data_IF_564858998506
#
_entry.id   IF_564858998506
#
_cell.length_a   1.000
_cell.length_b   1.000
_cell.length_c   1.000
_cell.angle_alpha   90.00
_cell.angle_beta   90.00
_cell.angle_gamma   90.00
#
_symmetry.space_group_name_H-M   'P 1'
#
loop_
_entity.id
_entity.type
_entity.pdbx_description
1 polymer ?
#
# COMPACT_ATOMS: atom_id res chain seq x y z
N UNK A 1 -11.66 4.25 14.58
CA UNK A 1 -11.30 3.29 12.79
C UNK A 1 -11.44 2.22 13.58
N UNK A 2 -11.78 1.12 13.12
CA UNK A 2 -11.96 -0.65 12.79
C UNK A 2 -10.53 -0.92 12.76
N UNK A 3 -10.31 -1.81 13.28
CA UNK A 3 -8.78 -2.46 12.71
C UNK A 3 -9.16 -4.35 12.95
N UNK A 4 -9.25 -4.97 11.62
CA UNK A 4 -8.52 -6.34 12.36
C UNK A 4 -7.64 -6.85 11.68
N UNK A 5 -7.18 -7.85 12.51
CA UNK A 5 -5.88 -8.65 12.41
C UNK A 5 -6.16 -10.10 11.56
N UNK A 6 -5.54 -10.38 10.98
CA UNK A 6 -5.22 -11.30 9.74
C UNK A 6 -3.93 -11.80 9.29
N UNK A 7 -3.81 -13.60 9.73
CA UNK A 7 -2.46 -14.00 9.19
C UNK A 7 -2.92 -14.17 7.41
N UNK A 8 -1.79 -13.54 6.79
CA UNK A 8 -1.50 -13.82 5.36
C UNK A 8 -0.68 -14.98 4.87
N UNK A 9 -0.90 -15.44 4.31
CA UNK A 9 0.18 -16.23 3.31
C UNK A 9 1.16 -15.19 2.55
N UNK A 10 2.03 -15.66 2.31
CA UNK A 10 3.37 -14.57 1.07
C UNK A 10 2.59 -14.55 -0.02
N UNK A 11 2.39 -13.28 -0.12
CA UNK A 11 2.19 -12.44 -1.38
C UNK A 11 2.44 -12.07 -2.42
N UNK A 12 2.76 -11.96 -3.41
CA UNK A 12 3.33 -11.80 -4.68
C UNK A 12 2.82 -10.49 -5.44
N UNK A 13 3.74 -9.42 -5.71
CA UNK A 13 2.34 -8.30 -6.33
C UNK A 13 3.17 -8.34 -7.54
N UNK A 14 2.99 -7.93 -8.63
CA UNK A 14 3.51 -7.53 -9.69
C UNK A 14 2.92 -5.83 -10.57
N UNK A 15 3.75 -5.15 -10.41
CA UNK A 15 4.21 -3.59 -10.91
C UNK A 15 5.11 -2.95 -11.14
N UNK A 16 4.58 -1.85 -11.44
CA UNK A 16 6.25 -0.67 -12.05
C UNK A 16 6.60 0.40 -10.25
N UNK A 17 7.16 0.58 -10.33
CA UNK A 17 7.98 1.17 -8.72
C UNK A 17 8.98 2.48 -9.58
N UNK A 18 8.82 3.79 -8.47
CA UNK A 18 9.93 4.55 -8.61
C UNK A 18 10.52 4.46 -7.03
N UNK A 19 11.74 5.08 -7.03
CA UNK A 19 12.15 5.55 -5.86
C UNK A 19 12.21 6.54 -5.45
N UNK A 20 11.70 7.50 -4.37
CA UNK A 20 11.06 8.54 -3.85
C UNK A 20 12.09 8.94 -2.63
N UNK A 21 12.30 10.17 -2.44
CA UNK A 21 12.61 10.87 -1.11
C UNK A 21 11.50 11.21 -0.34
N UNK A 22 11.62 10.65 1.26
CA UNK A 22 10.36 11.19 1.86
C UNK A 22 10.04 12.57 1.18
N UNK A 23 10.78 13.25 1.48
CA UNK A 23 10.27 15.40 1.16
C UNK A 23 9.52 15.49 -0.16
N UNK A 24 10.02 14.61 -1.31
CA UNK A 24 9.55 14.47 -2.48
C UNK A 24 7.91 13.76 -2.60
N UNK A 25 7.56 12.87 -1.97
CA UNK A 25 6.20 12.21 -2.16
C UNK A 25 5.34 12.55 -2.11
N UNK A 26 4.95 13.45 -1.65
CA UNK A 26 3.68 14.98 -2.13
C UNK A 26 3.43 15.35 -3.09
N UNK A 27 4.74 15.60 -3.68
CA UNK A 27 4.42 15.45 -5.12
C UNK A 27 4.63 14.96 -5.85
N UNK A 28 5.84 13.52 -5.86
CA UNK A 28 6.18 12.74 -7.15
C UNK A 28 4.98 11.80 -6.58
N UNK A 29 4.29 10.94 -5.54
CA UNK A 29 3.59 9.87 -5.59
C UNK A 29 2.14 10.74 -6.38
N UNK A 30 1.86 11.76 -6.50
CA UNK A 30 0.60 11.59 -7.55
C UNK A 30 0.91 11.56 -8.92
N UNK A 31 1.92 12.60 -9.08
CA UNK A 31 2.74 12.29 -10.82
C UNK A 31 3.20 10.92 -10.90
N UNK A 32 3.07 9.90 -9.90
CA UNK A 32 3.71 8.58 -10.48
C UNK A 32 2.57 8.56 -10.76
N UNK A 33 1.36 7.92 -10.00
CA UNK A 33 -0.36 7.95 -10.84
C UNK A 33 -0.77 7.78 -11.90
N UNK A 34 -0.97 9.77 -11.72
CA UNK A 34 -1.31 10.09 -13.37
C UNK A 34 -0.54 9.50 -14.53
N UNK A 35 0.71 9.26 -14.14
CA UNK A 35 1.46 8.80 -15.71
C UNK A 35 1.66 7.42 -15.74
N UNK A 36 1.20 7.17 -14.73
CA UNK A 36 1.63 5.45 -14.84
C UNK A 36 0.13 4.56 -15.29
N UNK A 37 -0.25 5.13 -14.09
CA UNK A 37 -1.95 4.37 -13.94
C UNK A 37 -3.08 5.19 -15.47
N UNK A 38 -3.25 6.46 -15.20
CA UNK A 38 -3.67 6.61 -16.85
C UNK A 38 -2.85 6.81 -18.08
N UNK A 39 -2.12 6.28 -18.10
CA UNK A 39 -1.38 5.63 -19.89
C UNK A 39 -1.56 4.24 -20.00
N UNK A 40 -0.96 3.26 -19.12
CA UNK A 40 -0.90 2.14 -18.64
C UNK A 40 -2.12 1.39 -19.08
N UNK A 41 -3.16 1.60 -18.09
CA UNK A 41 -4.24 0.92 -17.80
C UNK A 41 -5.71 2.02 -18.21
N UNK A 42 -5.79 3.12 -18.68
CA UNK A 42 -6.83 3.47 -18.63
C UNK A 42 -7.76 2.98 -19.78
N UNK A 43 -7.07 2.23 -21.01
CA UNK A 43 -7.94 0.96 -21.95
C UNK A 43 -8.29 0.07 -20.67
N UNK A 44 -7.60 -0.50 -20.12
CA UNK A 44 -8.21 -1.77 -19.13
C UNK A 44 -9.20 -1.30 -18.11
N UNK A 45 -9.17 -0.09 -17.31
CA UNK A 45 -10.20 0.10 -16.93
C UNK A 45 -11.58 1.00 -17.72
N UNK A 46 -11.24 1.33 -18.63
CA UNK A 46 -12.72 1.83 -19.93
C UNK A 46 -13.22 1.17 -20.13
N UNK A 47 -12.62 -0.75 -20.73
CA UNK A 47 -12.82 -1.54 -21.45
C UNK A 47 -13.31 -2.56 -20.41
N UNK A 48 -12.66 -2.82 -18.88
CA UNK A 48 -12.86 -4.04 -18.24
C UNK A 48 -12.41 -5.31 -18.97
N UNK A 49 -11.74 -5.22 -20.36
CA UNK A 49 -11.25 -6.16 -21.03
C UNK A 49 -9.66 -6.88 -20.83
N UNK A 50 -9.35 -7.64 -19.77
CA UNK A 50 -7.81 -7.82 -20.03
C UNK A 50 -7.24 -8.33 -21.58
N UNK A 51 -6.10 -8.17 -21.34
CA UNK A 51 -5.69 -8.86 -22.78
C UNK A 51 -4.72 -9.48 -22.60
N UNK A 52 -3.67 -9.38 -21.26
CA UNK A 52 -3.13 -10.33 -20.72
C UNK A 52 -3.61 -10.61 -19.51
N UNK A 53 -2.66 -12.23 -19.00
CA UNK A 53 -2.99 -12.46 -17.31
C UNK A 53 -2.48 -11.89 -16.13
N UNK A 54 -1.93 -10.53 -16.56
CA UNK A 54 -1.34 -9.84 -15.37
C UNK A 54 -2.36 -8.64 -15.18
N UNK A 55 -3.33 -7.73 -16.68
CA UNK A 55 -4.24 -7.31 -16.57
C UNK A 55 -5.62 -7.93 -15.88
N UNK A 56 -5.79 -9.60 -16.43
CA UNK A 56 -6.70 -10.26 -15.54
C UNK A 56 -6.41 -10.28 -14.46
N UNK A 57 -5.33 -10.59 -13.81
CA UNK A 57 -5.03 -10.62 -12.49
C UNK A 57 -5.22 -9.14 -11.64
N UNK A 58 -5.13 -7.92 -12.40
CA UNK A 58 -5.54 -6.89 -11.71
C UNK A 58 -6.63 -6.60 -11.65
N UNK A 59 -7.25 -6.89 -12.37
CA UNK A 59 -9.28 -6.38 -12.48
C UNK A 59 -9.73 -8.00 -11.27
N UNK A 60 -9.39 -8.72 -11.59
CA UNK A 60 -10.05 -10.05 -11.15
C UNK A 60 -9.67 -10.18 -9.58
N UNK A 61 -9.06 -9.05 -8.61
CA UNK A 61 -8.27 -9.55 -7.70
C UNK A 61 -9.43 -8.91 -6.35
N UNK A 62 -10.47 -8.49 -6.69
CA UNK A 62 -11.71 -7.74 -6.21
C UNK A 62 -11.21 -6.94 -5.20
N UNK A 63 -9.99 -6.75 -4.76
CA UNK A 63 -8.48 -5.77 -3.85
C UNK A 63 -8.58 -4.30 -4.53
N UNK A 64 -8.33 -4.37 -6.22
CA UNK A 64 -8.12 -3.56 -7.03
C UNK A 64 -6.50 -3.61 -7.19
N UNK A 65 -5.86 -2.42 -7.09
CA UNK A 65 -4.62 -1.84 -7.35
C UNK A 65 -4.16 -2.00 -5.61
N UNK A 66 -3.17 -2.12 -5.41
CA UNK A 66 -2.24 -1.70 -4.47
C UNK A 66 -0.78 -0.72 -4.33
N UNK A 67 -0.73 -0.21 -3.64
CA UNK A 67 0.33 0.68 -3.00
C UNK A 67 1.21 0.03 -2.41
N UNK A 68 2.74 -0.05 -2.86
CA UNK A 68 3.22 -0.85 -1.89
C UNK A 68 4.17 0.37 -1.35
N UNK A 69 4.44 1.04 -0.35
CA UNK A 69 5.65 1.17 0.29
C UNK A 69 6.55 0.85 0.68
N UNK A 70 7.78 0.40 0.23
CA UNK A 70 8.94 -0.31 1.08
C UNK A 70 10.14 0.69 1.10
N UNK A 71 10.22 0.77 1.97
CA UNK A 71 11.07 1.80 2.92
C UNK A 71 13.10 1.24 2.83
N UNK A 72 13.70 2.54 1.92
CA UNK A 72 15.45 2.37 2.38
C UNK A 72 15.82 2.84 2.51
N UNK A 73 17.16 3.11 2.69
CA UNK A 73 17.87 4.03 3.54
C UNK A 73 17.97 5.39 2.65
N UNK A 74 17.39 6.29 3.29
CA UNK A 74 17.17 7.51 2.49
C UNK A 74 16.25 8.04 1.49
N UNK A 75 15.25 6.76 1.68
CA UNK A 75 14.07 6.78 0.03
C UNK A 75 13.30 5.76 0.56
N UNK A 76 12.01 5.77 -0.16
CA UNK A 76 11.25 4.58 -0.07
C UNK A 76 10.98 4.13 -1.90
N UNK A 77 10.87 2.73 -2.10
CA UNK A 77 9.91 2.74 -3.35
C UNK A 77 8.72 2.75 -3.12
N UNK A 78 8.15 3.35 -4.20
CA UNK A 78 6.41 3.46 -4.18
C UNK A 78 6.03 2.56 -5.29
N UNK A 79 5.00 1.58 -5.07
CA UNK A 79 4.82 0.88 -6.16
C UNK A 79 3.44 0.71 -6.59
N UNK A 80 3.01 0.72 -7.66
CA UNK A 80 1.19 0.89 -8.10
C UNK A 80 1.37 -0.83 -8.96
N UNK A 81 1.06 -1.61 -8.28
CA UNK A 81 0.67 -2.98 -8.33
C UNK A 81 -0.63 -3.64 -8.03
N UNK A 82 -0.55 -5.21 -8.75
CA UNK A 82 -1.57 -5.72 -8.41
C UNK A 82 -1.28 -7.18 -7.75
N UNK A 83 -2.09 -8.12 -7.28
CA UNK A 83 -1.64 -9.58 -6.87
C UNK A 83 -1.15 -10.29 -8.03
N UNK A 84 0.00 -11.13 -8.01
CA UNK A 84 0.25 -11.12 -8.91
C UNK A 84 -0.16 -13.26 -9.12
N UNK A 85 -0.43 -13.52 -9.77
CA UNK A 85 -0.96 -14.96 -10.46
C UNK A 85 -0.39 -15.90 -10.94
N UNK A 86 0.47 -15.79 -11.45
CA UNK A 86 1.69 -16.90 -12.62
C UNK A 86 1.62 -15.88 -14.20
N UNK A 87 2.52 -16.48 -14.57
CA UNK A 87 2.65 -16.40 -16.35
C UNK A 87 3.78 -14.89 -16.13
N UNK A 88 3.76 -15.01 -17.37
CA UNK A 88 5.61 -14.01 -17.77
C UNK A 88 5.21 -12.31 -17.16
N UNK A 89 6.28 -12.11 -17.11
CA UNK A 89 6.85 -10.94 -16.08
C UNK A 89 6.75 -9.76 -17.85
N UNK A 90 5.68 -9.01 -17.77
CA UNK A 90 5.73 -7.80 -19.23
C UNK A 90 7.08 -7.28 -18.91
N UNK A 91 7.64 -6.75 -19.89
CA UNK A 91 8.95 -5.73 -20.13
C UNK A 91 8.22 -4.41 -19.47
N UNK A 92 9.41 -3.98 -18.59
CA UNK A 92 9.19 -3.11 -17.57
C UNK A 92 8.31 -3.12 -16.07
N UNK A 93 7.64 -4.14 -15.92
CA UNK A 93 7.20 -4.76 -14.79
C UNK A 93 8.10 -5.29 -14.00
N UNK A 94 7.80 -5.38 -12.84
CA UNK A 94 8.93 -5.58 -11.77
C UNK A 94 7.84 -6.56 -10.71
N UNK A 95 8.49 -7.49 -10.03
CA UNK A 95 7.55 -8.54 -9.09
C UNK A 95 8.02 -7.95 -7.52
N UNK A 96 7.21 -7.57 -6.65
CA UNK A 96 7.81 -7.94 -5.24
C UNK A 96 7.16 -8.77 -4.43
N UNK A 97 7.39 -9.06 -3.53
CA UNK A 97 7.08 -10.50 -2.57
C UNK A 97 6.90 -10.05 -1.37
N UNK A 98 5.93 -10.19 -0.86
CA UNK A 98 5.21 -9.67 1.00
C UNK A 98 6.15 -10.88 1.62
N UNK A 99 6.75 -11.71 2.53
CA UNK A 99 6.61 -12.28 3.47
C UNK A 99 5.26 -12.97 4.16
N UNK A 100 4.64 -13.92 4.74
CA UNK A 100 4.00 -14.51 5.40
C UNK A 100 3.76 -14.08 6.39
N UNK A 101 2.84 -13.15 6.86
CA UNK A 101 2.92 -11.96 8.08
C UNK A 101 1.23 -11.82 8.44
N UNK A 102 1.15 -11.92 10.34
CA UNK A 102 0.08 -11.04 10.41
C UNK A 102 0.14 -9.43 10.11
N UNK A 103 -0.88 -9.40 9.77
CA UNK A 103 -1.68 -7.66 9.21
C UNK A 103 -2.63 -6.95 9.82
N UNK A 104 -2.31 -6.11 10.58
CA UNK A 104 -3.45 -4.73 10.99
C UNK A 104 -3.78 -4.36 9.90
N UNK A 105 -5.34 -4.48 9.06
CA UNK A 105 -5.89 -4.04 8.16
C UNK A 105 -7.10 -3.22 8.39
N UNK A 106 -7.07 -1.97 8.18
CA UNK A 106 -7.53 -0.60 8.53
C UNK A 106 -8.69 -0.63 6.91
N UNK A 107 -9.89 -0.04 7.40
CA UNK A 107 -10.70 0.34 5.63
C UNK A 107 -11.59 1.36 6.18
N UNK A 108 -11.67 2.52 4.97
CA UNK A 108 -12.62 3.51 5.21
C UNK A 108 -13.32 3.49 3.98
N UNK A 109 -14.12 4.31 4.00
CA UNK A 109 -15.46 4.54 2.60
C UNK A 109 -15.73 6.17 2.44
N UNK A 110 -15.52 6.35 1.45
CA UNK A 110 -15.58 7.42 0.61
C UNK A 110 -14.86 7.63 -0.44
N UNK A 111 -14.78 9.21 -1.08
CA UNK A 111 -14.41 9.32 -2.48
C UNK A 111 -12.61 9.68 -1.93
N UNK A 112 -11.59 9.02 -2.81
CA UNK A 112 -10.43 9.37 -3.00
C UNK A 112 -10.13 10.64 -3.68
N UNK A 113 -9.18 11.54 -3.27
CA UNK A 113 -8.07 11.00 -2.18
C UNK A 113 -8.65 11.11 -0.44
N UNK A 114 -9.51 11.61 -0.23
CA UNK A 114 -9.99 12.01 0.71
C UNK A 114 -9.75 11.31 2.25
N UNK A 115 -10.58 9.73 1.53
CA UNK A 115 -10.80 9.22 2.31
C UNK A 115 -9.28 7.78 2.97
N UNK A 116 -8.60 7.85 1.87
CA UNK A 116 -7.51 7.84 2.04
C UNK A 116 -6.77 8.33 2.72
N UNK A 117 -6.90 9.57 2.65
CA UNK A 117 -5.48 10.44 3.74
C UNK A 117 -5.92 10.72 4.93
N UNK A 118 -7.68 10.17 5.47
CA UNK A 118 -7.63 10.17 6.71
C UNK A 118 -7.60 8.96 7.32
N UNK A 119 -8.13 7.99 6.65
CA UNK A 119 -7.55 6.77 7.34
C UNK A 119 -5.82 6.87 7.82
N UNK A 120 -4.98 6.72 6.63
CA UNK A 120 -3.97 7.52 7.08
C UNK A 120 -3.29 8.21 7.90
N UNK A 121 -3.81 9.56 8.20
CA UNK A 121 -3.89 9.75 9.90
C UNK A 121 -4.20 9.13 10.62
N UNK A 122 -5.16 8.79 10.86
CA UNK A 122 -5.50 7.95 11.85
C UNK A 122 -4.49 6.86 12.28
N UNK A 123 -4.39 5.75 11.18
CA UNK A 123 -3.65 5.20 11.48
C UNK A 123 -2.17 5.30 12.16
N UNK A 124 -1.78 6.87 11.37
CA UNK A 124 0.02 7.28 12.26
C UNK A 124 -0.21 7.73 12.96
N UNK A 125 -1.16 8.21 13.44
CA UNK A 125 -1.20 9.47 14.65
C UNK A 125 -2.28 9.13 15.74
N UNK A 126 -2.83 8.26 15.55
CA UNK A 126 -3.72 7.13 16.60
C UNK A 126 -3.63 6.15 16.80
N UNK A 127 -3.58 5.34 15.76
CA UNK A 127 -3.23 3.99 16.38
C UNK A 127 -1.89 3.20 16.37
N UNK A 128 -0.79 4.50 15.62
CA UNK A 128 0.54 3.61 15.87
C UNK A 128 0.87 4.17 16.81
N UNK A 129 0.76 5.65 17.75
CA UNK A 129 1.51 5.57 19.12
C UNK A 129 0.62 5.33 19.96
N UNK A 130 -0.92 4.55 20.01
CA UNK A 130 -1.25 4.44 20.96
C UNK A 130 -1.18 2.52 20.79
N UNK A 131 -2.60 1.64 20.20
CA UNK A 131 -2.41 0.46 20.26
C UNK A 131 -1.51 -0.49 19.35
N UNK A 132 -0.87 0.08 18.80
CA UNK A 132 0.41 -0.35 17.45
C UNK A 132 1.60 -0.43 17.95
N UNK A 133 1.83 0.45 19.20
CA UNK A 133 2.73 0.10 19.97
C UNK A 133 3.35 -1.58 20.12
N UNK A 134 2.20 -2.37 20.64
CA UNK A 134 2.71 -3.56 20.97
C UNK A 134 2.55 -4.22 20.29
N UNK A 135 2.85 -3.86 18.49
CA UNK A 135 2.50 -5.12 17.44
C UNK A 135 4.08 -4.00 17.04
N UNK A 136 5.34 -4.79 16.80
CA UNK A 136 6.72 -4.48 16.32
C UNK A 136 6.14 -4.40 14.74
N UNK A 137 6.28 -3.61 13.73
CA UNK A 137 6.72 -3.85 12.80
C UNK A 137 7.12 -4.90 12.31
N UNK A 138 6.72 -5.63 10.93
CA UNK A 138 7.57 -6.44 10.63
C UNK A 138 7.89 -6.12 9.17
N UNK A 139 8.44 -5.15 9.22
CA UNK A 139 9.11 -4.68 8.12
C UNK A 139 8.80 -3.24 7.80
N UNK A 140 9.16 -3.05 6.70
CA UNK A 140 9.61 -1.39 6.29
C UNK A 140 8.46 -1.25 5.26
N UNK A 141 7.74 -2.28 4.96
CA UNK A 141 6.45 -2.09 3.70
C UNK A 141 5.16 -2.10 4.16
N UNK A 142 4.52 -1.52 3.74
CA UNK A 142 2.64 -1.45 3.73
C UNK A 142 1.99 -1.36 2.51
N UNK A 143 0.71 -1.44 2.60
CA UNK A 143 -0.38 -2.13 1.70
C UNK A 143 -1.28 -1.01 1.65
N UNK A 144 -1.60 0.17 0.26
CA UNK A 144 -2.78 0.92 0.27
C UNK A 144 -3.86 0.03 -0.43
N UNK A 145 -4.78 -0.58 -0.14
CA UNK A 145 -5.84 -1.10 -0.81
C UNK A 145 -6.80 -0.43 -1.27
N UNK A 146 -7.01 -0.50 -2.74
CA UNK A 146 -7.83 0.12 -3.76
C UNK A 146 -8.79 -1.45 -4.21
N UNK A 147 -10.36 -0.94 -3.64
CA UNK A 147 -11.06 -1.56 -4.08
C UNK A 147 -11.45 -0.95 -5.99
N UNK A 148 -12.44 -2.57 -6.51
CA UNK A 148 -12.72 -2.13 -7.88
C UNK A 148 -13.53 -1.14 -7.69
N UNK A 149 -13.76 -0.56 -8.53
CA UNK A 149 -14.79 0.73 -8.62
C UNK A 149 -15.14 1.93 -8.97
N UNK A 150 -16.08 2.64 -8.82
CA UNK A 150 -15.55 4.10 -8.91
C UNK A 150 -15.19 5.13 -7.83
N UNK A 151 -13.74 5.14 -7.98
CA UNK A 151 -12.97 5.65 -6.79
C UNK A 151 -13.62 7.44 -6.56
N UNK A 152 -14.59 7.88 -6.80
CA UNK A 152 -14.95 9.34 -5.94
C UNK A 152 -16.63 8.40 -5.99
N UNK A 153 -16.84 7.63 -5.71
CA UNK A 153 -17.88 7.28 -5.43
C UNK A 153 -18.31 7.51 -3.63
N UNK A 154 -19.13 8.30 -3.15
CA UNK A 154 -19.22 8.02 -1.33
C UNK A 154 -19.66 7.11 -0.52
N UNK A 155 -19.59 5.68 -1.66
CA UNK A 155 -19.61 4.46 -0.92
C UNK A 155 -17.76 3.48 -1.54
N UNK A 156 -17.21 4.19 -2.03
CA UNK A 156 -15.74 3.38 -2.43
C UNK A 156 -15.35 3.22 -0.98
N UNK A 157 -14.79 1.87 -1.55
CA UNK A 157 -13.81 0.95 -0.06
C UNK A 157 -12.54 1.61 -0.94
N UNK A 158 -11.53 2.01 0.57
CA UNK A 158 -9.84 1.77 0.43
C UNK A 158 -9.75 1.43 1.88
N UNK A 159 -8.31 1.03 1.92
CA UNK A 159 -7.54 0.52 3.13
C UNK A 159 -6.62 0.73 3.22
N UNK A 160 -5.88 0.76 4.08
CA UNK A 160 -4.27 0.67 4.67
C UNK A 160 -4.08 -0.82 5.38
N UNK A 161 -2.98 -1.84 5.19
CA UNK A 161 -2.46 -2.88 5.71
C UNK A 161 -1.17 -2.69 6.54
N UNK A 162 -1.05 -3.28 7.46
CA UNK A 162 0.32 -2.57 7.79
C UNK A 162 0.92 -4.40 8.68
N UNK A 163 1.69 -5.00 8.27
CA UNK A 163 2.49 -6.08 9.03
C UNK A 163 2.96 -6.07 9.99
N UNK A 164 2.31 -6.75 10.99
CA UNK A 164 3.02 -6.65 12.18
C UNK A 164 3.48 -8.11 12.87
N UNK A 165 3.99 -7.76 13.96
CA UNK A 165 4.66 -9.19 14.67
C UNK A 165 3.74 -8.42 15.96
N UNK A 166 2.95 -9.87 16.87
CA UNK A 166 2.67 -9.70 18.02
C UNK A 166 4.02 -10.03 18.91
N UNK A 167 3.88 -9.24 19.71
CA UNK A 167 5.26 -9.31 20.82
C UNK A 167 4.79 -10.13 21.55
N UNK A 168 4.53 -11.32 22.02
CA UNK A 168 4.82 -12.51 22.65
C UNK A 168 6.24 -12.62 23.57
N UNK A 169 7.72 -12.20 22.62
CA UNK A 169 8.83 -12.51 22.91
C UNK A 169 9.91 -11.55 22.57
N UNK A 170 9.31 -9.85 22.82
CA UNK A 170 10.49 -9.23 22.62
C UNK A 170 12.17 -9.84 23.51
N UNK A 171 12.96 -10.03 23.03
CA UNK A 171 14.39 -9.53 23.22
C UNK A 171 14.24 -7.49 22.72
N UNK A 172 14.62 -6.96 24.17
CA UNK A 172 15.29 -5.71 23.58
C UNK A 172 14.80 -4.76 22.72
N UNK A 173 13.88 -3.71 22.74
CA UNK A 173 14.27 -2.22 22.03
C UNK A 173 15.66 -2.13 21.23
N UNK A 174 15.88 -1.42 20.67
CA UNK A 174 16.50 -1.13 19.74
C UNK A 174 16.51 -0.15 18.29
N UNK A 175 15.47 -0.57 17.48
CA UNK A 175 15.11 -0.52 16.06
C UNK A 175 14.05 0.85 15.68
N UNK A 176 12.83 1.27 16.93
CA UNK A 176 11.26 1.43 16.91
C UNK A 176 11.84 3.01 16.67
N UNK A 177 12.89 3.91 16.41
CA UNK A 177 13.03 5.33 16.03
C UNK A 177 13.01 5.33 14.92
N UNK A 178 13.50 5.14 13.35
CA UNK A 178 13.57 5.40 12.11
C UNK A 178 12.36 5.29 11.58
N UNK A 179 12.04 3.99 11.69
CA UNK A 179 9.92 3.90 10.68
C UNK A 179 9.39 4.87 11.19
N UNK A 180 9.18 5.56 12.60
CA UNK A 180 8.00 6.09 12.65
C UNK A 180 8.77 7.56 12.08
N UNK A 181 9.94 8.06 12.14
CA UNK A 181 10.37 9.13 11.88
C UNK A 181 9.79 9.35 10.21
N UNK A 182 10.34 8.27 9.33
CA UNK A 182 9.77 8.72 8.16
C UNK A 182 8.36 8.18 7.41
N UNK A 183 8.06 7.37 8.52
CA UNK A 183 6.36 7.30 8.04
C UNK A 183 5.54 8.64 8.81
N UNK A 184 6.07 9.59 9.56
CA UNK A 184 5.51 10.93 10.12
C UNK A 184 6.46 12.17 9.03
N UNK A 185 7.00 11.48 8.72
CA UNK A 185 7.68 12.81 7.02
C UNK A 185 6.65 12.54 5.91
N UNK A 186 6.18 11.07 5.87
CA UNK A 186 4.58 10.91 4.58
C UNK A 186 3.72 11.70 5.31
N UNK A 187 3.08 11.32 6.23
CA UNK A 187 1.77 11.91 6.88
C UNK A 187 1.72 13.55 7.02
N UNK A 188 3.43 13.75 7.42
CA UNK A 188 3.53 15.66 7.02
C UNK A 188 3.35 16.07 6.01
N UNK A 189 3.48 15.48 4.89
CA UNK A 189 3.96 16.00 3.25
C UNK A 189 2.72 15.24 2.51
N UNK A 190 1.47 15.38 3.75
CA UNK A 190 0.07 14.52 2.54
C UNK A 190 0.30 13.46 1.44
N UNK A 191 1.21 12.79 2.09
CA UNK A 191 1.37 11.60 0.38
C UNK A 191 0.59 10.84 0.60
N UNK A 192 0.17 10.92 1.58
CA UNK A 192 -1.08 9.39 1.58
C UNK A 192 -2.68 9.70 2.13
#
# INVERSE_FOLDING_TARGET
MNVTYEHKPSMTFIGFSISIRPEEGYQKCPEFWDREYSRRYARLWQTMKPETPVEAAILDNGIGLFAVCDEKEGAFDYWIAGLYRGGDVPEGLKLYTFPESDWAMFSARGPLPGSLQALNTQVWQEWYPGEGKAYAGNGSAMLEVYSAGNMQSPDYECGIWVPVCRDDNQPGKENGEDTAEIVSAMTVTGIL
#
